data_IF_011079216755
#
_entry.id   IF_011079216755
#
_cell.length_a   1.000
_cell.length_b   1.000
_cell.length_c   1.000
_cell.angle_alpha   90.00
_cell.angle_beta   90.00
_cell.angle_gamma   90.00
#
_symmetry.space_group_name_H-M   'P 1'
#
loop_
_entity.id
_entity.type
_entity.pdbx_description
1 polymer ?
#
# COMPACT_ATOMS: atom_id res chain seq x y z
N UNK A 1 -3.88 11.05 8.27
CA UNK A 1 -2.49 10.01 8.40
C UNK A 1 -1.57 10.17 9.00
N UNK A 2 -1.04 9.18 9.64
CA UNK A 2 0.30 9.25 10.07
C UNK A 2 1.49 8.21 9.09
N UNK A 3 2.57 8.45 9.45
CA UNK A 3 3.88 8.15 8.31
C UNK A 3 5.18 7.95 9.51
N UNK A 4 5.71 6.71 9.50
CA UNK A 4 7.01 6.19 10.35
C UNK A 4 7.18 5.37 9.92
N UNK A 5 8.72 5.09 10.20
CA UNK A 5 9.62 3.89 10.05
C UNK A 5 9.64 2.63 10.84
N UNK A 6 10.17 1.79 10.35
CA UNK A 6 10.27 0.65 11.32
C UNK A 6 11.57 0.11 11.20
N UNK A 7 12.42 0.65 12.17
CA UNK A 7 13.93 0.08 12.22
C UNK A 7 14.05 -1.44 12.97
N UNK A 8 15.15 -1.89 13.04
CA UNK A 8 15.72 -3.05 13.61
C UNK A 8 14.70 -4.48 13.69
N UNK A 9 13.86 -4.74 12.79
CA UNK A 9 13.56 -5.92 13.20
C UNK A 9 14.08 -6.99 11.88
N UNK A 10 14.74 -7.55 12.57
CA UNK A 10 15.55 -9.14 11.73
C UNK A 10 14.42 -9.82 10.97
N UNK A 11 12.81 -9.80 11.49
CA UNK A 11 12.09 -10.44 10.63
C UNK A 11 11.91 -10.11 9.28
N UNK A 12 10.77 -8.48 9.59
CA UNK A 12 10.58 -7.95 8.73
C UNK A 12 11.92 -7.90 7.67
N UNK A 13 13.32 -7.81 8.06
CA UNK A 13 14.59 -7.62 7.16
C UNK A 13 14.63 -9.06 5.83
N UNK A 14 14.49 -10.01 7.18
CA UNK A 14 14.49 -11.31 6.54
C UNK A 14 13.04 -11.80 5.37
N UNK A 15 11.78 -11.33 5.94
CA UNK A 15 10.71 -11.03 4.56
C UNK A 15 10.83 -10.23 3.77
N UNK A 16 11.36 -8.93 3.97
CA UNK A 16 11.55 -8.25 2.54
C UNK A 16 12.84 -8.67 1.51
N UNK A 17 13.84 -9.38 1.83
CA UNK A 17 14.83 -10.14 1.20
C UNK A 17 13.98 -11.28 0.49
N UNK A 18 13.27 -12.28 1.10
CA UNK A 18 12.75 -13.59 0.84
C UNK A 18 11.69 -12.94 -0.51
N UNK A 19 10.93 -11.75 -0.24
CA UNK A 19 10.02 -11.12 -1.17
C UNK A 19 9.85 -10.75 -2.35
N UNK A 20 11.87 -10.15 -2.17
CA UNK A 20 12.31 -9.40 -3.37
C UNK A 20 13.02 -10.53 -3.96
N UNK A 21 13.55 -11.69 -3.20
CA UNK A 21 14.85 -12.26 -3.28
C UNK A 21 14.69 -13.00 -5.13
N UNK A 22 13.57 -13.09 -5.54
CA UNK A 22 13.51 -13.21 -6.98
C UNK A 22 12.64 -12.36 -7.71
N UNK A 23 12.59 -10.58 -7.36
CA UNK A 23 12.15 -9.76 -8.17
C UNK A 23 12.79 -9.85 -9.75
N UNK A 24 13.86 -10.27 -9.87
CA UNK A 24 14.38 -10.09 -11.67
C UNK A 24 13.55 -11.41 -12.89
N UNK A 25 13.29 -12.25 -12.15
CA UNK A 25 12.08 -13.34 -12.44
C UNK A 25 10.87 -12.72 -12.53
N UNK A 26 10.16 -11.62 -12.13
CA UNK A 26 8.90 -11.21 -11.99
C UNK A 26 9.28 -9.73 -12.50
N UNK A 27 10.12 -9.09 -12.60
CA UNK A 27 10.31 -7.66 -13.31
C UNK A 27 9.36 -7.68 -14.93
N UNK A 28 9.93 -8.74 -15.64
CA UNK A 28 10.33 -9.41 -16.91
C UNK A 28 8.62 -9.05 -17.73
N UNK A 29 7.82 -9.33 -16.79
CA UNK A 29 6.37 -9.43 -17.07
C UNK A 29 5.46 -8.44 -16.98
N UNK A 30 6.05 -7.35 -16.85
CA UNK A 30 4.97 -6.20 -15.82
C UNK A 30 5.25 -4.95 -17.17
N UNK A 31 4.08 -4.61 -17.42
CA UNK A 31 3.61 -3.14 -18.64
C UNK A 31 4.35 -1.92 -17.83
N UNK A 32 5.35 -1.21 -18.69
CA UNK A 32 5.73 -0.30 -17.84
C UNK A 32 4.71 1.10 -18.08
N UNK A 33 4.19 1.77 -17.41
CA UNK A 33 3.30 2.61 -17.04
C UNK A 33 4.23 3.73 -16.92
N UNK A 34 3.90 5.04 -17.40
CA UNK A 34 4.61 6.15 -16.77
C UNK A 34 3.40 6.86 -15.78
N UNK A 35 4.39 7.15 -14.78
CA UNK A 35 3.92 7.79 -13.58
C UNK A 35 2.25 8.79 -13.71
N UNK A 36 2.71 9.66 -14.78
CA UNK A 36 1.72 10.86 -15.06
C UNK A 36 0.63 9.95 -15.61
N UNK A 37 0.46 8.88 -15.96
CA UNK A 37 -0.55 8.49 -16.30
C UNK A 37 -1.56 7.54 -15.15
N UNK A 38 -0.97 7.95 -14.27
CA UNK A 38 -2.17 7.03 -12.79
C UNK A 38 -1.29 8.33 -11.33
N UNK A 39 -1.11 8.55 -11.12
CA UNK A 39 -0.65 9.83 -10.20
C UNK A 39 -0.86 11.13 -10.53
N UNK A 40 -0.75 11.46 -11.69
CA UNK A 40 -1.31 13.01 -11.83
C UNK A 40 -2.36 13.48 -10.94
N UNK A 41 -2.70 14.68 -10.88
CA UNK A 41 -3.74 15.61 -10.70
C UNK A 41 -4.83 15.48 -11.91
N UNK A 42 -4.53 15.44 -12.94
CA UNK A 42 -5.30 14.88 -13.90
C UNK A 42 -5.95 13.93 -13.73
N UNK A 43 -5.37 12.65 -14.00
CA UNK A 43 -5.57 11.48 -13.47
C UNK A 43 -6.30 10.99 -11.46
N UNK A 44 -6.22 12.61 -11.06
CA UNK A 44 -7.07 12.26 -9.53
C UNK A 44 -8.31 13.00 -10.32
N UNK A 45 -8.47 14.14 -11.19
CA UNK A 45 -9.89 14.81 -12.00
C UNK A 45 -10.45 13.85 -12.20
N UNK A 46 -10.05 12.88 -12.99
CA UNK A 46 -10.21 11.81 -13.57
C UNK A 46 -11.33 10.55 -12.37
N UNK A 47 -10.76 10.08 -11.77
CA UNK A 47 -10.73 8.93 -11.03
C UNK A 47 -11.82 9.73 -9.69
N UNK A 48 -12.29 10.84 -9.32
CA UNK A 48 -12.87 11.67 -8.93
C UNK A 48 -14.56 11.93 -10.03
N UNK A 49 -14.44 12.09 -11.31
CA UNK A 49 -15.64 12.22 -12.11
C UNK A 49 -16.03 11.25 -11.97
N UNK A 50 -15.06 9.69 -12.27
CA UNK A 50 -15.74 8.38 -12.27
C UNK A 50 -15.74 8.05 -11.34
N UNK A 51 -15.60 8.10 -9.70
CA UNK A 51 -15.98 7.58 -8.81
C UNK A 51 -15.24 6.51 -8.26
N UNK A 52 -13.93 6.25 -8.52
CA UNK A 52 -13.34 5.09 -8.73
C UNK A 52 -12.94 4.79 -7.31
N UNK A 53 -14.09 3.69 -6.69
CA UNK A 53 -13.59 3.43 -5.50
C UNK A 53 -12.90 2.28 -4.67
N UNK A 54 -12.65 1.37 -5.86
CA UNK A 54 -11.40 0.20 -6.20
C UNK A 54 -10.48 0.76 -7.55
N UNK A 55 -9.42 0.74 -7.33
CA UNK A 55 -8.52 0.93 -8.14
C UNK A 55 -8.42 0.04 -9.11
N UNK A 56 -8.70 -0.36 -9.98
CA UNK A 56 -8.33 -1.92 -11.34
C UNK A 56 -6.37 -1.30 -11.10
N UNK A 57 -5.84 -2.51 -10.15
CA UNK A 57 -4.50 -2.17 -10.53
C UNK A 57 -3.99 -2.15 -11.89
N UNK A 58 -3.37 -1.03 -12.23
CA UNK A 58 -2.82 -0.75 -13.52
C UNK A 58 -1.50 -1.43 -13.64
N UNK A 59 -0.65 -1.72 -12.44
CA UNK A 59 0.57 -2.80 -11.85
C UNK A 59 -0.49 -4.05 -11.65
N UNK A 60 -0.16 -4.95 -11.92
CA UNK A 60 -0.79 -6.24 -11.68
C UNK A 60 -0.58 -6.02 -10.40
N UNK A 61 -1.43 -7.07 -9.55
CA UNK A 61 -0.70 -7.95 -7.94
C UNK A 61 0.00 -8.46 -8.50
N UNK A 62 0.99 -8.66 -7.07
CA UNK A 62 1.83 -10.11 -7.49
C UNK A 62 0.89 -10.86 -8.37
N UNK A 63 1.81 -11.85 -9.26
CA UNK A 63 1.33 -13.42 -9.50
C UNK A 63 0.80 -13.80 -8.29
N UNK A 64 -0.60 -14.32 -8.64
CA UNK A 64 -1.03 -15.17 -7.48
C UNK A 64 -0.22 -16.09 -6.51
N UNK A 65 0.45 -16.74 -7.78
CA UNK A 65 0.89 -18.15 -7.23
C UNK A 65 2.39 -17.54 -6.47
N UNK A 66 3.06 -16.77 -7.42
CA UNK A 66 4.51 -15.94 -6.35
C UNK A 66 4.17 -15.75 -4.91
N UNK A 67 2.99 -14.64 -4.84
CA UNK A 67 2.80 -14.59 -3.58
C UNK A 67 2.60 -15.60 -2.63
N UNK A 68 1.43 -17.00 -3.23
CA UNK A 68 1.26 -17.79 -2.40
C UNK A 68 2.47 -18.70 -2.18
N UNK A 69 3.13 -18.98 -2.84
CA UNK A 69 4.54 -19.67 -2.33
C UNK A 69 5.48 -18.94 -1.81
N UNK A 70 5.36 -17.41 -1.71
CA UNK A 70 6.63 -17.05 -1.05
C UNK A 70 6.03 -16.04 0.59
N UNK A 71 4.48 -16.06 0.65
CA UNK A 71 3.57 -15.95 1.76
C UNK A 71 3.56 -17.34 2.64
N UNK A 72 4.06 -17.09 4.03
CA UNK A 72 4.07 -18.63 5.15
C UNK A 72 3.30 -18.18 6.17
N UNK A 73 2.21 -19.25 6.35
CA UNK A 73 1.82 -19.29 7.95
C UNK A 73 2.59 -18.23 8.51
N UNK A 74 3.68 -18.23 9.32
CA UNK A 74 4.93 -17.72 9.79
C UNK A 74 4.56 -16.04 9.67
N UNK A 75 4.33 -15.65 8.22
CA UNK A 75 4.38 -13.92 8.12
C UNK A 75 2.94 -13.95 8.70
N UNK A 76 2.19 -14.70 8.30
CA UNK A 76 0.41 -14.15 8.72
C UNK A 76 0.67 -13.78 10.44
N UNK A 77 1.19 -14.96 10.93
CA UNK A 77 1.13 -14.98 12.50
C UNK A 77 2.18 -13.68 13.09
N UNK A 78 3.22 -13.82 12.44
CA UNK A 78 4.22 -12.22 12.68
C UNK A 78 3.26 -11.31 12.58
N UNK A 79 2.81 -10.87 11.65
CA UNK A 79 2.22 -9.22 11.15
C UNK A 79 0.86 -9.16 11.96
N UNK A 80 0.04 -10.35 12.28
CA UNK A 80 -0.88 -10.31 13.17
C UNK A 80 -0.40 -9.62 14.89
N UNK A 81 0.75 -10.85 14.85
CA UNK A 81 1.25 -10.27 16.88
C UNK A 81 1.46 -9.00 16.94
N UNK A 82 2.30 -8.46 15.48
CA UNK A 82 3.02 -7.19 15.44
C UNK A 82 2.01 -6.08 15.85
N UNK A 83 1.29 -5.87 14.97
CA UNK A 83 0.03 -5.32 14.86
C UNK A 83 -0.91 -4.76 15.90
N UNK A 84 -1.39 -6.25 16.21
CA UNK A 84 -2.25 -6.50 17.99
C UNK A 84 -1.49 -5.84 18.46
N UNK A 85 -0.30 -5.90 18.98
CA UNK A 85 0.41 -5.40 19.89
C UNK A 85 0.57 -3.39 19.85
N UNK A 86 0.40 -3.07 18.39
CA UNK A 86 0.24 -1.32 18.15
C UNK A 86 -1.68 -1.45 18.49
N UNK A 87 -2.23 -2.04 18.14
CA UNK A 87 -3.57 -1.91 17.91
C UNK A 87 -4.60 -3.05 18.99
N UNK A 88 -4.34 -3.06 20.51
CA UNK A 88 -5.49 -3.61 21.25
C UNK A 88 -6.51 -3.30 21.39
N UNK A 89 -6.93 -4.82 21.67
CA UNK A 89 -8.73 -4.57 21.16
C UNK A 89 -9.14 -4.31 19.79
N UNK A 90 -7.98 -4.67 18.61
CA UNK A 90 -9.01 -4.31 17.23
C UNK A 90 -8.61 -6.03 16.84
N UNK A 91 -9.30 -6.07 15.85
CA UNK A 91 -9.18 -7.29 14.86
C UNK A 91 -8.53 -6.75 13.93
N UNK A 92 -7.38 -7.45 13.25
CA UNK A 92 -6.54 -7.54 12.39
C UNK A 92 -7.08 -7.83 10.73
N UNK A 93 -8.00 -7.33 10.11
CA UNK A 93 -7.83 -8.02 8.79
C UNK A 93 -6.93 -7.79 7.53
N UNK A 94 -6.48 -8.78 6.94
CA UNK A 94 -5.46 -8.25 5.78
C UNK A 94 -6.22 -7.50 4.63
N UNK A 95 -5.84 -6.58 3.84
CA UNK A 95 -6.73 -6.76 2.79
C UNK A 95 -5.77 -6.94 1.38
N UNK A 96 -5.17 -6.05 0.96
CA UNK A 96 -4.48 -6.18 -0.15
C UNK A 96 -2.64 -6.01 -0.08
N UNK A 97 -2.13 -7.31 -0.62
CA UNK A 97 -0.47 -7.40 -0.88
C UNK A 97 0.27 -7.03 -2.44
N UNK A 98 0.81 -6.49 -2.17
CA UNK A 98 1.50 -5.89 -3.69
C UNK A 98 2.95 -5.71 -3.74
N UNK A 99 3.31 -6.10 -5.26
CA UNK A 99 4.72 -6.06 -5.72
C UNK A 99 4.37 -4.96 -6.45
N UNK A 100 5.44 -3.82 -6.49
CA UNK A 100 5.60 -3.02 -7.29
C UNK A 100 6.91 -3.02 -8.11
N UNK A 101 7.34 -2.80 -9.03
CA UNK A 101 8.88 -3.17 -9.80
C UNK A 101 8.76 -1.67 -9.79
N UNK A 102 10.15 -1.11 -10.62
CA UNK A 102 9.78 0.37 -10.94
C UNK A 102 9.44 0.77 -12.34
N UNK A 103 8.56 1.93 -11.78
CA UNK A 103 7.47 2.29 -12.98
C UNK A 103 6.28 2.24 -12.54
N UNK A 104 5.55 1.06 -11.42
CA UNK A 104 4.52 0.69 -11.27
C UNK A 104 3.73 1.26 -10.07
N UNK A 105 2.57 0.78 -9.87
CA UNK A 105 1.96 1.52 -8.83
C UNK A 105 0.54 1.31 -8.81
N UNK A 106 -0.61 1.84 -8.02
CA UNK A 106 -1.59 2.41 -8.13
C UNK A 106 -2.38 3.58 -8.30
N UNK A 107 -3.16 3.52 -9.25
CA UNK A 107 -3.67 4.84 -9.59
C UNK A 107 -4.68 5.24 -8.45
N UNK A 108 -5.13 6.76 -8.70
CA UNK A 108 -5.93 7.07 -7.62
C UNK A 108 -7.43 6.31 -7.44
N UNK A 109 -7.87 6.13 -5.96
CA UNK A 109 -8.78 5.13 -5.23
C UNK A 109 -9.64 5.77 -3.99
N UNK A 110 -9.95 4.99 -3.30
CA UNK A 110 -10.64 5.42 -2.16
C UNK A 110 -10.71 4.58 -1.60
N UNK A 111 -11.04 3.24 -1.51
CA UNK A 111 -11.26 2.01 -0.61
C UNK A 111 -12.44 1.73 -0.11
N UNK A 112 -13.60 3.04 -0.76
CA UNK A 112 -14.38 3.18 0.35
C UNK A 112 -15.77 2.56 0.45
N UNK A 113 -15.46 1.05 -0.28
CA UNK A 113 -16.33 0.43 -0.54
C UNK A 113 -16.42 -0.49 0.98
N UNK A 114 -14.57 -0.39 1.41
CA UNK A 114 -14.51 -1.39 2.53
C UNK A 114 -13.95 -0.20 3.71
N UNK A 115 -14.81 0.20 4.47
CA UNK A 115 -14.26 1.62 5.53
C UNK A 115 -14.24 0.95 6.91
N UNK A 116 -12.47 1.33 7.30
CA UNK A 116 -12.08 1.32 8.46
C UNK A 116 -10.57 1.94 8.12
N UNK A 117 -10.00 2.22 9.50
CA UNK A 117 -8.42 2.21 9.53
C UNK A 117 -7.48 1.58 8.92
N UNK A 118 -7.06 2.01 8.01
CA UNK A 118 -5.91 1.32 7.22
C UNK A 118 -4.73 0.95 8.14
N UNK A 119 -3.72 -0.06 7.78
CA UNK A 119 -2.48 0.10 8.29
C UNK A 119 -1.46 -0.71 6.92
N UNK A 120 -0.94 0.24 6.13
CA UNK A 120 0.32 0.06 5.05
C UNK A 120 1.23 -0.42 6.09
N UNK A 121 2.05 -1.53 5.47
CA UNK A 121 3.48 -1.40 5.97
C UNK A 121 4.35 -1.99 4.33
N UNK A 122 5.07 -1.02 4.45
CA UNK A 122 5.35 -1.72 3.19
C UNK A 122 7.16 -1.55 3.30
N UNK A 123 7.62 -1.82 2.19
CA UNK A 123 9.49 -2.07 2.25
C UNK A 123 9.76 -1.21 0.55
N UNK A 124 10.62 -0.13 0.83
CA UNK A 124 11.32 0.24 -0.46
C UNK A 124 12.71 -0.12 -0.80
N UNK A 125 12.80 -0.50 -1.29
CA UNK A 125 14.43 -0.90 -1.87
C UNK A 125 15.47 0.14 -1.31
N UNK A 126 15.24 1.19 -1.86
CA UNK A 126 16.11 2.75 -1.84
C UNK A 126 15.01 4.10 -1.61
N UNK A 127 14.02 3.95 -1.25
CA UNK A 127 12.89 4.89 -0.87
C UNK A 127 12.73 5.91 -2.04
N UNK A 128 12.97 5.58 -3.16
CA UNK A 128 12.70 5.73 -4.58
C UNK A 128 10.81 5.63 -4.94
N UNK A 129 10.32 5.63 -4.31
CA UNK A 129 8.72 5.39 -3.92
C UNK A 129 7.99 6.16 -3.35
N UNK A 130 6.42 6.19 -3.66
CA UNK A 130 5.65 7.24 -2.78
C UNK A 130 3.95 6.76 -2.41
N UNK A 131 3.38 7.56 -1.43
CA UNK A 131 2.18 7.40 -1.18
C UNK A 131 1.79 8.77 -1.50
N UNK A 132 0.66 9.28 -2.41
CA UNK A 132 0.51 10.37 -2.90
C UNK A 132 -1.50 10.38 -2.11
N UNK A 133 -1.41 11.70 -1.78
CA UNK A 133 -2.90 11.27 -1.53
C UNK A 133 -3.64 12.91 -1.57
N UNK A 134 -5.27 13.02 -1.54
CA UNK A 134 -5.61 14.05 -1.51
C UNK A 134 -6.38 14.79 -0.65
N UNK A 135 -5.65 15.75 0.13
CA UNK A 135 -5.88 16.42 1.35
C UNK A 135 -7.57 17.17 1.31
N UNK A 136 -8.31 16.62 1.73
CA UNK A 136 -9.65 17.19 1.62
C UNK A 136 -9.39 18.34 2.33
N UNK A 137 -8.81 18.91 3.28
CA UNK A 137 -9.44 20.16 4.30
C UNK A 137 -8.12 21.46 3.17
N UNK A 138 -7.25 21.16 2.66
CA UNK A 138 -6.52 21.77 1.90
C UNK A 138 -6.58 22.08 0.06
N UNK A 139 -7.32 20.83 0.02
CA UNK A 139 -7.50 20.51 -1.26
C UNK A 139 -6.63 20.71 -2.22
N UNK A 140 -5.20 20.20 -2.04
CA UNK A 140 -4.46 19.37 -2.49
C UNK A 140 -3.95 18.46 -2.75
N UNK A 141 -3.02 17.88 -3.27
CA UNK A 141 -2.35 16.23 -3.38
C UNK A 141 -1.07 16.87 -2.48
N UNK A 142 -0.58 16.09 -1.68
CA UNK A 142 0.22 15.43 -0.73
C UNK A 142 1.28 14.02 -0.97
N UNK A 143 2.42 14.91 -1.98
CA UNK A 143 3.43 13.35 -1.65
C UNK A 143 3.77 13.30 -0.73
N UNK A 144 3.84 12.02 -0.36
CA UNK A 144 4.73 11.13 1.15
C UNK A 144 5.64 10.26 0.95
N UNK A 145 6.66 10.47 0.18
CA UNK A 145 7.67 9.69 -0.33
C UNK A 145 8.32 8.90 1.21
N UNK A 146 8.66 7.68 0.59
CA UNK A 146 9.20 6.58 1.00
C UNK A 146 10.39 6.43 1.42
N UNK A 147 11.17 6.27 3.01
CA UNK A 147 12.71 5.81 3.00
C UNK A 147 12.85 4.09 2.54
N UNK A 148 14.10 4.45 2.18
CA UNK A 148 14.74 2.82 2.16
C UNK A 148 14.59 2.44 3.27
N UNK A 149 14.05 0.86 3.08
CA UNK A 149 13.32 -0.14 4.33
C UNK A 149 12.20 -0.09 4.38
N UNK A 150 11.67 -0.73 5.27
CA UNK A 150 10.23 -0.69 6.21
C UNK A 150 9.79 0.69 6.42
N UNK A 151 9.08 1.12 5.84
CA UNK A 151 7.81 2.08 6.32
C UNK A 151 6.15 1.82 6.96
N UNK A 152 6.23 2.39 7.63
CA UNK A 152 4.24 2.09 8.12
C UNK A 152 3.40 3.34 7.94
N UNK A 153 2.21 3.42 7.51
CA UNK A 153 1.08 4.36 7.18
C UNK A 153 -0.17 3.93 7.60
N UNK A 154 -0.84 5.12 8.51
CA UNK A 154 -1.95 4.77 9.13
C UNK A 154 -2.91 5.80 8.43
N UNK A 155 -4.52 5.61 8.25
CA UNK A 155 -5.00 6.19 7.59
C UNK A 155 -6.80 5.92 7.86
N UNK A 156 -7.95 7.16 7.80
CA UNK A 156 -9.09 6.22 8.28
C UNK A 156 -9.47 6.52 6.53
N UNK A 157 -10.11 5.18 5.89
CA UNK A 157 -11.41 5.19 5.29
C UNK A 157 -12.53 5.92 5.33
N UNK A 158 -13.08 6.51 4.75
CA UNK A 158 -14.77 6.51 5.06
C UNK A 158 -15.21 6.10 4.20
N UNK A 159 -16.67 5.90 4.33
CA UNK A 159 -17.77 4.87 3.30
C UNK A 159 -18.09 6.68 2.52
N UNK A 160 -18.21 7.83 3.22
CA UNK A 160 -19.35 8.75 2.90
C UNK A 160 -18.51 9.76 1.87
N UNK A 161 -19.73 10.10 0.53
CA UNK A 161 -18.59 10.48 -0.49
C UNK A 161 -18.23 11.50 -0.38
N UNK A 162 -18.71 12.51 0.38
CA UNK A 162 -17.77 13.87 0.97
C UNK A 162 -16.30 13.53 1.61
N UNK A 163 -16.51 12.61 2.19
CA UNK A 163 -15.34 12.40 2.90
C UNK A 163 -14.11 11.03 2.35
N UNK A 164 -14.21 11.13 1.32
CA UNK A 164 -13.68 9.71 0.78
C UNK A 164 -12.19 10.50 0.78
N UNK A 165 -11.07 9.30 1.12
CA UNK A 165 -9.90 9.24 1.12
C UNK A 165 -8.96 9.09 0.19
N UNK A 166 -9.12 10.19 -1.53
CA UNK A 166 -8.31 9.47 -2.55
C UNK A 166 -6.98 9.68 -2.35
N UNK A 167 -6.14 8.68 -2.80
CA UNK A 167 -4.81 8.08 -3.06
C UNK A 167 -4.59 7.19 -3.84
N UNK A 168 -3.32 7.25 -4.56
CA UNK A 168 -2.60 6.74 -5.27
C UNK A 168 -0.91 6.43 -4.40
N UNK A 169 -0.32 5.28 -5.38
CA UNK A 169 0.86 4.83 -5.18
C UNK A 169 2.16 4.78 -6.33
N UNK A 170 3.10 4.90 -6.15
CA UNK A 170 4.11 4.81 -7.51
C UNK A 170 5.59 4.44 -6.57
N UNK A 171 6.09 3.84 -7.95
CA UNK A 171 7.48 3.75 -7.25
C UNK A 171 8.18 3.33 -8.35
N UNK A 172 9.46 3.92 -8.28
CA UNK A 172 11.01 4.00 -9.67
C UNK A 172 11.40 2.53 -8.78
N UNK A 173 11.21 2.11 -7.72
CA UNK A 173 12.11 1.09 -7.31
C UNK A 173 11.42 -0.08 -7.26
N UNK A 174 12.23 -1.47 -6.40
CA UNK A 174 11.18 -2.57 -6.17
C UNK A 174 10.27 -2.24 -4.77
N UNK A 175 9.66 -1.74 -4.79
CA UNK A 175 8.54 -2.18 -3.30
C UNK A 175 7.49 -3.02 -3.38
N UNK A 176 7.31 -3.51 -1.77
CA UNK A 176 6.71 -4.19 -1.45
C UNK A 176 5.93 -3.17 -0.48
N UNK A 177 4.02 -3.81 -0.45
CA UNK A 177 3.11 -3.49 0.24
C UNK A 177 2.75 -4.73 0.60
N UNK A 178 2.34 -4.80 2.38
CA UNK A 178 1.03 -5.65 2.90
C UNK A 178 0.29 -4.31 3.71
N UNK A 179 -1.11 -4.28 3.57
CA UNK A 179 -2.05 -3.42 3.74
C UNK A 179 -2.91 -4.69 4.81
N UNK A 180 -3.39 -3.78 5.78
CA UNK A 180 -4.49 -4.04 6.60
C UNK A 180 -5.42 -3.16 7.13
N UNK A 181 -6.73 -4.25 7.36
CA UNK A 181 -7.66 -3.27 7.77
C UNK A 181 -7.62 -3.71 9.91
N UNK A 182 -7.51 -1.91 10.45
CA UNK A 182 -7.95 -2.28 12.14
C UNK A 182 -9.19 -1.73 12.11
N UNK A 183 -9.87 -3.07 12.64
CA UNK A 183 -11.30 -3.11 13.41
C UNK A 183 -11.40 -2.83 14.30
N UNK A 184 -11.89 -1.75 14.99
CA UNK A 184 -12.16 -1.72 16.38
C UNK A 184 -13.10 -3.05 17.16
N UNK A 185 -13.21 -3.93 17.58
CA UNK A 185 -14.13 -4.24 18.24
C UNK A 185 -15.42 -4.04 19.27
N UNK A 186 -14.91 -2.77 19.95
CA UNK A 186 -15.87 -2.11 20.99
C UNK A 186 -16.49 -1.18 20.75
N UNK A 187 -16.58 -1.07 19.31
CA UNK A 187 -17.68 0.01 18.41
C UNK A 187 -18.87 -0.74 18.23
#
# INVERSE_FOLDING_TARGET
>A
MTHDTICDNGYLDELATRWLGRWESLDIDYPKLTESEYTSDEALKTAMRDEVVAAGSFGQAFNEKYFEDTYTGKDSAFFTRFLAERFPNHSILRSGFFYYPPGQGMGWHTNADTPYLRCYMNYSLNGDSYFKFYDQKTQKTVVDHDVAGWNIRTFDINREKGDWFWHSVYSNTHRISAGFKIINNLK
#
